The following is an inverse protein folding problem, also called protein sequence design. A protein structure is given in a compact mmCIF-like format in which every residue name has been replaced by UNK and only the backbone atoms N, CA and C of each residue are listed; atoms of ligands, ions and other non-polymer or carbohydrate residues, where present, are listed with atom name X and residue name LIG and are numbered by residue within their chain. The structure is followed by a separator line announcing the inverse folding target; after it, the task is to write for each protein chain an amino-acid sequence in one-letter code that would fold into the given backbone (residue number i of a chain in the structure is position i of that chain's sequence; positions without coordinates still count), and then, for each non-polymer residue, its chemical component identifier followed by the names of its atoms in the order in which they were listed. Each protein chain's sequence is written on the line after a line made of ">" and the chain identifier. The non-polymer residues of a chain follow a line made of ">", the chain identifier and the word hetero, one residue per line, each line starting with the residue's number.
data_IF_064697542374
#
_entry.id   IF_064697542374
#
_cell.length_a   1.000
_cell.length_b   1.000
_cell.length_c   1.000
_cell.angle_alpha   90.00
_cell.angle_beta   90.00
_cell.angle_gamma   90.00
#
_symmetry.space_group_name_H-M   'P 1'
#
loop_
_entity.id
_entity.type
_entity.pdbx_description
1 polymer ?
#
# COMPACT_ATOMS: atom_id res chain seq x y z
N UNK A 1 -43.93 -92.27 -21.94
CA UNK A 1 -43.37 -90.82 -22.95
C UNK A 1 -43.88 -89.67 -22.74
N UNK A 2 -45.16 -89.53 -21.65
CA UNK A 2 -45.87 -88.21 -21.53
C UNK A 2 -45.07 -87.39 -20.25
N UNK A 3 -44.31 -87.76 -19.37
CA UNK A 3 -43.58 -87.11 -17.99
C UNK A 3 -42.32 -86.62 -19.26
N UNK A 4 -41.31 -86.69 -19.86
CA UNK A 4 -40.05 -86.17 -20.77
C UNK A 4 -40.41 -84.79 -21.11
N UNK A 5 -41.97 -84.70 -21.96
CA UNK A 5 -42.61 -83.57 -22.78
C UNK A 5 -42.99 -82.72 -21.77
N UNK A 6 -43.33 -83.11 -20.48
CA UNK A 6 -43.67 -81.41 -19.25
C UNK A 6 -42.62 -81.31 -18.93
N UNK A 7 -41.03 -81.58 -18.30
CA UNK A 7 -40.20 -81.44 -18.28
C UNK A 7 -39.36 -80.37 -19.33
N UNK A 8 -39.76 -80.45 -20.59
CA UNK A 8 -38.56 -79.81 -21.34
C UNK A 8 -40.21 -78.08 -21.38
N UNK A 9 -40.61 -78.21 -21.17
CA UNK A 9 -41.60 -76.62 -21.23
C UNK A 9 -41.64 -76.05 -20.03
N UNK A 10 -41.34 -76.86 -18.99
CA UNK A 10 -41.15 -76.02 -17.57
C UNK A 10 -39.71 -75.16 -17.47
N UNK A 11 -38.89 -76.35 -18.37
CA UNK A 11 -37.41 -75.42 -18.60
C UNK A 11 -37.22 -74.06 -19.35
N UNK A 12 -38.15 -74.47 -20.52
CA UNK A 12 -38.48 -73.58 -21.81
C UNK A 12 -38.58 -72.17 -20.93
N UNK A 13 -39.80 -72.38 -20.11
CA UNK A 13 -40.43 -70.75 -19.63
C UNK A 13 -39.34 -70.46 -18.30
N UNK A 14 -39.18 -70.94 -17.24
CA UNK A 14 -38.18 -70.81 -16.56
C UNK A 14 -36.24 -69.66 -17.18
N UNK A 15 -36.64 -70.08 -18.27
CA UNK A 15 -34.93 -69.66 -19.45
C UNK A 15 -35.54 -68.43 -19.70
N UNK A 16 -37.09 -68.26 -20.17
CA UNK A 16 -37.88 -66.96 -20.47
C UNK A 16 -38.29 -66.35 -19.50
N UNK A 17 -38.48 -66.50 -18.05
CA UNK A 17 -38.27 -65.55 -17.49
C UNK A 17 -37.08 -64.91 -16.57
N UNK A 18 -36.09 -65.69 -16.53
CA UNK A 18 -34.90 -65.04 -16.11
C UNK A 18 -34.10 -64.00 -17.53
N UNK A 19 -34.15 -64.64 -18.78
CA UNK A 19 -34.04 -63.47 -19.42
C UNK A 19 -35.16 -62.50 -19.31
N UNK A 20 -36.19 -62.55 -18.87
CA UNK A 20 -37.38 -61.07 -18.99
C UNK A 20 -36.50 -60.29 -17.59
N UNK A 21 -36.40 -61.04 -16.56
CA UNK A 21 -35.77 -60.62 -15.10
C UNK A 21 -34.52 -59.72 -15.35
N UNK A 22 -33.78 -60.22 -16.50
CA UNK A 22 -32.20 -59.87 -16.71
C UNK A 22 -32.20 -58.33 -17.72
N UNK A 23 -33.54 -58.51 -18.20
CA UNK A 23 -33.85 -57.19 -19.06
C UNK A 23 -34.35 -55.75 -18.24
N UNK A 24 -35.20 -56.35 -17.27
CA UNK A 24 -35.92 -55.64 -16.36
C UNK A 24 -34.58 -55.49 -15.58
N UNK A 25 -33.38 -55.52 -15.22
CA UNK A 25 -32.00 -55.49 -14.45
C UNK A 25 -31.17 -55.20 -15.24
N UNK A 26 -31.15 -54.17 -15.93
CA UNK A 26 -30.14 -53.24 -16.69
C UNK A 26 -29.87 -52.28 -15.52
N UNK A 27 -28.49 -51.86 -14.83
CA UNK A 27 -28.54 -51.42 -14.13
C UNK A 27 -28.65 -49.83 -15.35
N UNK A 28 -29.44 -48.96 -15.01
CA UNK A 28 -29.41 -47.67 -15.48
C UNK A 28 -28.29 -47.28 -14.58
N UNK A 29 -27.09 -46.97 -16.21
CA UNK A 29 -25.92 -46.46 -15.98
C UNK A 29 -26.37 -44.62 -15.51
N UNK A 30 -26.39 -44.62 -14.57
CA UNK A 30 -26.59 -42.75 -14.09
C UNK A 30 -25.62 -42.55 -14.72
N UNK A 31 -25.13 -41.72 -15.56
CA UNK A 31 -23.98 -40.97 -15.66
C UNK A 31 -23.49 -40.10 -14.62
N UNK A 32 -22.40 -40.43 -14.27
CA UNK A 32 -21.95 -39.74 -12.67
C UNK A 32 -21.71 -38.07 -13.14
N UNK A 33 -21.88 -36.96 -12.45
CA UNK A 33 -21.92 -35.92 -12.91
C UNK A 33 -20.41 -35.81 -12.81
N UNK A 34 -19.58 -34.99 -13.70
CA UNK A 34 -18.15 -34.91 -13.79
C UNK A 34 -17.80 -33.43 -13.66
N UNK A 35 -17.14 -32.46 -13.06
CA UNK A 35 -16.73 -31.29 -13.15
C UNK A 35 -14.83 -31.20 -12.76
N UNK A 36 -14.14 -30.87 -14.08
CA UNK A 36 -12.95 -30.30 -13.51
C UNK A 36 -12.08 -29.81 -14.94
N UNK A 37 -11.53 -28.85 -13.46
CA UNK A 37 -10.66 -27.87 -14.84
C UNK A 37 -9.13 -27.91 -14.28
N UNK A 38 -8.78 -27.05 -14.93
CA UNK A 38 -6.86 -27.27 -14.85
C UNK A 38 -6.60 -25.74 -15.21
N UNK A 39 -5.23 -25.18 -14.60
CA UNK A 39 -4.54 -24.06 -15.15
C UNK A 39 -3.78 -24.88 -16.75
N UNK A 40 -4.20 -23.75 -17.29
CA UNK A 40 -3.42 -24.01 -18.59
C UNK A 40 -2.51 -22.98 -19.16
N UNK A 41 -2.65 -21.85 -18.16
CA UNK A 41 -1.92 -20.96 -17.90
C UNK A 41 -1.67 -20.46 -16.55
N UNK A 42 -0.48 -21.02 -15.66
CA UNK A 42 -0.78 -20.01 -14.32
C UNK A 42 -0.23 -18.82 -14.15
N UNK A 43 -1.35 -18.11 -13.35
CA UNK A 43 -1.10 -17.00 -12.78
C UNK A 43 0.84 -16.72 -12.45
N UNK A 44 1.09 -15.29 -12.50
CA UNK A 44 2.38 -15.06 -12.17
C UNK A 44 2.41 -13.40 -12.55
N UNK A 45 3.18 -12.90 -11.67
CA UNK A 45 3.48 -11.66 -11.35
C UNK A 45 4.71 -10.94 -11.22
N UNK A 46 5.14 -10.24 -11.65
CA UNK A 46 6.65 -9.64 -11.18
C UNK A 46 6.10 -8.21 -10.38
N UNK A 47 6.91 -7.70 -8.88
CA UNK A 47 6.77 -6.60 -8.53
C UNK A 47 8.11 -6.34 -7.95
N UNK A 48 8.76 -5.15 -8.22
CA UNK A 48 9.92 -4.91 -8.11
C UNK A 48 9.87 -3.28 -6.63
N UNK A 49 11.17 -3.43 -5.74
CA UNK A 49 11.02 -2.43 -4.65
C UNK A 49 9.99 -1.26 -4.80
N UNK A 50 9.56 -1.18 -3.60
CA UNK A 50 8.44 0.25 -3.73
C UNK A 50 8.87 0.99 -2.79
N UNK A 51 9.07 2.31 -3.11
CA UNK A 51 9.35 3.78 -2.51
C UNK A 51 8.54 4.58 -1.66
N UNK A 52 8.27 4.42 -0.71
CA UNK A 52 6.92 5.42 -0.02
C UNK A 52 7.66 6.49 0.71
N UNK A 53 7.01 7.86 0.38
CA UNK A 53 7.44 8.63 1.59
C UNK A 53 6.67 8.69 3.02
N UNK A 54 7.51 8.75 3.90
CA UNK A 54 7.19 8.84 5.14
C UNK A 54 5.49 9.54 5.17
N UNK A 55 5.29 10.77 4.82
CA UNK A 55 4.25 11.42 5.18
C UNK A 55 3.18 11.21 3.89
N UNK A 56 3.21 9.95 3.19
CA UNK A 56 2.19 9.53 2.10
C UNK A 56 1.25 9.70 2.67
N UNK A 57 -0.39 10.14 2.32
CA UNK A 57 -1.44 10.18 3.15
C UNK A 57 -1.78 8.66 2.38
N UNK A 58 -2.90 8.50 3.18
CA UNK A 58 -3.53 7.00 3.62
C UNK A 58 -4.59 7.43 2.09
N UNK A 59 -4.91 5.88 1.45
CA UNK A 59 -4.99 5.73 0.24
C UNK A 59 -4.06 6.14 -1.35
N UNK A 60 -3.02 5.92 -0.97
CA UNK A 60 -2.16 6.24 -1.71
C UNK A 60 -2.18 5.49 -2.35
N UNK A 61 -1.66 5.51 -3.72
CA UNK A 61 -1.35 3.68 -4.60
C UNK A 61 0.06 3.90 -4.24
N UNK A 62 0.08 2.44 -4.44
CA UNK A 62 1.69 2.28 -3.70
C UNK A 62 2.70 1.20 -5.42
N UNK A 63 1.78 0.77 -5.85
CA UNK A 63 1.82 -0.25 -6.89
C UNK A 63 0.78 -0.79 -7.38
N UNK A 64 1.31 -1.45 -8.92
CA UNK A 64 -0.34 -2.28 -9.23
C UNK A 64 0.97 -2.84 -10.75
N UNK A 65 -0.48 -4.32 -10.45
CA UNK A 65 0.27 -5.02 -12.06
C UNK A 65 -0.94 -6.08 -11.71
N UNK A 66 -0.71 -6.72 -13.00
CA UNK A 66 -2.08 -8.09 -13.37
C UNK A 66 -1.34 -9.34 -13.44
N UNK A 67 -2.10 -10.61 -12.98
CA UNK A 67 -2.77 -11.84 -13.31
C UNK A 67 -3.05 -12.02 -14.56
N UNK A 68 -2.33 -12.51 -15.51
CA UNK A 68 -3.21 -12.83 -16.56
C UNK A 68 -3.36 -14.27 -16.56
N UNK A 69 -3.89 -15.23 -16.65
CA UNK A 69 -4.03 -16.67 -16.16
C UNK A 69 -5.08 -16.86 -17.19
N UNK A 70 -4.91 -18.38 -17.83
CA UNK A 70 -5.61 -19.42 -18.28
C UNK A 70 -6.59 -20.53 -17.16
N UNK A 71 -7.52 -21.03 -17.74
CA UNK A 71 -8.10 -22.08 -16.79
C UNK A 71 -9.39 -23.00 -18.58
N UNK A 72 -8.35 -24.12 -18.27
CA UNK A 72 -9.08 -24.70 -19.52
C UNK A 72 -10.42 -26.23 -18.52
N UNK A 73 -11.49 -25.99 -19.21
CA UNK A 73 -12.16 -26.90 -18.71
C UNK A 73 -12.35 -28.48 -19.44
N UNK A 74 -12.36 -29.35 -18.85
CA UNK A 74 -11.74 -30.67 -19.34
C UNK A 74 -13.21 -31.69 -18.78
N UNK A 75 -13.64 -31.42 -18.02
CA UNK A 75 -14.89 -32.16 -17.98
C UNK A 75 -16.36 -31.23 -17.62
N UNK A 76 -17.07 -30.98 -17.96
CA UNK A 76 -18.13 -30.18 -17.29
C UNK A 76 -19.60 -31.19 -17.71
N UNK A 77 -20.14 -31.86 -17.17
CA UNK A 77 -20.80 -33.02 -17.65
C UNK A 77 -21.77 -33.13 -16.36
N UNK A 78 -23.08 -32.33 -16.33
CA UNK A 78 -23.88 -32.16 -15.41
C UNK A 78 -25.26 -33.62 -15.77
N UNK A 79 -25.21 -34.48 -15.56
CA UNK A 79 -26.11 -35.61 -15.90
C UNK A 79 -26.60 -35.42 -17.32
N UNK A 80 -25.22 -35.52 -18.28
CA UNK A 80 -25.54 -36.02 -19.75
C UNK A 80 -25.86 -34.47 -20.38
N UNK A 81 -25.46 -33.44 -19.67
CA UNK A 81 -25.51 -32.35 -20.91
C UNK A 81 -24.35 -30.98 -19.99
N UNK A 82 -24.07 -30.23 -21.09
CA UNK A 82 -22.70 -29.44 -19.87
C UNK A 82 -23.47 -28.76 -18.94
N UNK A 83 -22.51 -28.57 -18.34
CA UNK A 83 -23.34 -27.56 -17.40
C UNK A 83 -22.36 -25.89 -17.33
N UNK A 84 -23.13 -24.59 -16.67
CA UNK A 84 -22.21 -23.62 -16.92
C UNK A 84 -21.29 -23.45 -16.45
N UNK A 85 -19.95 -23.37 -16.82
CA UNK A 85 -18.79 -23.23 -15.72
C UNK A 85 -18.25 -21.81 -15.02
N UNK A 86 -18.17 -21.65 -13.70
CA UNK A 86 -17.81 -20.56 -13.23
C UNK A 86 -16.70 -20.82 -11.92
N UNK A 87 -15.80 -19.41 -12.83
CA UNK A 87 -14.50 -19.09 -11.84
C UNK A 87 -15.12 -18.52 -10.68
N UNK A 88 -14.43 -18.31 -9.82
CA UNK A 88 -14.57 -18.42 -8.24
C UNK A 88 -13.19 -17.66 -7.13
N UNK A 89 -12.71 -16.52 -7.71
CA UNK A 89 -11.41 -16.17 -7.09
C UNK A 89 -12.08 -15.79 -5.46
N UNK A 90 -10.92 -16.17 -4.80
CA UNK A 90 -11.71 -15.44 -3.28
C UNK A 90 -10.53 -15.35 -2.75
N UNK A 91 -10.42 -14.33 -1.61
CA UNK A 91 -9.14 -14.06 -0.57
C UNK A 91 -10.04 -14.38 0.98
N UNK A 92 -8.88 -14.78 1.27
CA UNK A 92 -9.03 -15.26 2.67
C UNK A 92 -8.38 -13.68 3.97
N UNK A 93 -7.33 -12.91 2.88
CA UNK A 93 -7.15 -11.74 4.06
C UNK A 93 -8.54 -11.03 4.77
N UNK A 94 -8.07 -10.66 5.78
CA UNK A 94 -9.04 -9.57 6.64
C UNK A 94 -8.79 -8.15 5.81
N UNK A 95 -10.55 -7.12 6.03
CA UNK A 95 -10.62 -6.05 5.18
C UNK A 95 -9.65 -5.19 6.10
N UNK A 96 -9.02 -3.83 5.71
CA UNK A 96 -8.23 -2.92 6.17
C UNK A 96 -9.35 -2.15 6.79
N UNK A 97 -10.75 -1.57 6.28
CA UNK A 97 -11.42 -0.95 6.65
C UNK A 97 -11.65 0.35 5.90
N UNK A 98 -10.73 0.44 4.91
CA UNK A 98 -10.88 1.54 3.80
C UNK A 98 -10.53 0.71 2.45
N UNK A 99 -11.53 1.88 1.59
CA UNK A 99 -11.59 1.70 -0.46
C UNK A 99 -10.87 2.06 -0.74
N UNK A 100 -10.04 1.48 -1.70
CA UNK A 100 -9.17 2.36 -2.96
C UNK A 100 -10.25 2.15 -4.12
N UNK A 101 -10.76 3.28 -4.83
CA UNK A 101 -11.64 3.25 -6.32
C UNK A 101 -12.88 2.68 -5.85
N UNK A 102 -13.02 2.84 -4.20
CA UNK A 102 -14.46 1.74 -4.33
C UNK A 102 -14.52 0.18 -4.45
N UNK A 103 -12.97 -0.25 -3.70
CA UNK A 103 -12.52 -1.17 -4.03
C UNK A 103 -12.29 -1.52 -2.61
N UNK A 104 -13.00 -2.35 -2.18
CA UNK A 104 -12.45 -3.29 -0.34
C UNK A 104 -10.94 -3.42 -0.21
N UNK A 105 -10.05 -2.21 0.02
CA UNK A 105 -8.72 -2.90 0.55
C UNK A 105 -8.78 -3.85 1.82
N UNK A 106 -7.40 -5.36 1.16
CA UNK A 106 -7.50 -5.74 2.37
C UNK A 106 -5.87 -5.98 2.77
N UNK A 107 -5.92 -6.41 3.80
CA UNK A 107 -4.67 -6.46 4.72
C UNK A 107 -3.67 -7.50 4.22
N UNK A 108 -2.41 -7.00 4.04
CA UNK A 108 -1.30 -7.75 3.36
C UNK A 108 -0.50 -7.89 4.82
N UNK A 109 0.80 -8.80 4.85
CA UNK A 109 1.80 -9.23 5.63
C UNK A 109 2.40 -7.88 6.24
N UNK A 110 2.18 -6.81 5.32
CA UNK A 110 3.20 -5.78 6.12
C UNK A 110 2.39 -5.04 6.20
N UNK A 111 2.12 -4.27 7.92
CA UNK A 111 1.74 -3.21 8.32
C UNK A 111 1.43 -1.74 7.54
N UNK A 112 0.21 -1.30 7.41
CA UNK A 112 0.39 -0.06 6.58
C UNK A 112 0.33 -0.22 4.45
N UNK A 113 0.95 -1.51 4.41
CA UNK A 113 0.72 -1.99 3.11
C UNK A 113 -0.87 -2.40 3.11
N UNK A 114 -1.79 -2.44 2.31
CA UNK A 114 -2.96 -3.01 1.70
C UNK A 114 -2.93 -3.51 0.26
N UNK A 115 -4.03 -4.25 0.25
CA UNK A 115 -4.27 -4.94 -1.60
C UNK A 115 -5.22 -4.72 -2.11
N UNK A 116 -5.73 -4.27 -2.86
CA UNK A 116 -7.51 -4.34 -3.81
C UNK A 116 -7.03 -4.81 -4.98
N UNK A 117 -8.41 -5.22 -5.58
CA UNK A 117 -8.34 -5.79 -6.99
C UNK A 117 -9.18 -5.49 -7.62
N UNK A 118 -9.44 -5.76 -8.94
CA UNK A 118 -10.12 -5.96 -9.98
C UNK A 118 -10.25 -7.21 -10.74
N UNK A 119 -11.31 -7.70 -11.57
CA UNK A 119 -11.61 -8.75 -12.05
C UNK A 119 -11.83 -8.34 -13.26
N UNK A 120 -11.14 -8.65 -14.69
CA UNK A 120 -11.58 -8.02 -15.85
C UNK A 120 -11.78 -6.67 -15.92
N UNK A 121 -11.28 -5.61 -15.19
CA UNK A 121 -11.77 -4.05 -15.47
C UNK A 121 -12.98 -3.99 -14.67
N UNK A 122 -13.19 -4.96 -13.57
CA UNK A 122 -14.51 -4.57 -12.83
C UNK A 122 -13.66 -4.67 -11.74
N UNK A 123 -14.43 -3.90 -10.55
CA UNK A 123 -14.12 -3.44 -9.23
C UNK A 123 -14.63 -4.84 -8.51
N UNK A 124 -13.48 -5.30 -7.79
CA UNK A 124 -13.50 -5.88 -6.62
C UNK A 124 -13.11 -7.71 -7.09
N UNK A 125 -12.79 -9.02 -6.27
CA UNK A 125 -13.02 -9.98 -6.56
C UNK A 125 -14.27 -10.53 -7.22
N UNK A 126 -14.46 -10.79 -8.34
CA UNK A 126 -15.61 -11.08 -8.90
C UNK A 126 -16.03 -12.71 -9.31
N UNK A 127 -16.88 -13.61 -9.08
CA UNK A 127 -16.99 -14.48 -10.10
C UNK A 127 -16.90 -14.58 -11.52
N UNK A 128 -16.22 -14.99 -12.73
CA UNK A 128 -16.20 -14.88 -14.08
C UNK A 128 -16.76 -16.46 -14.21
N UNK A 129 -17.51 -15.56 -15.71
CA UNK A 129 -18.42 -16.74 -16.16
C UNK A 129 -18.33 -17.21 -17.38
N UNK A 130 -18.21 -18.62 -18.25
CA UNK A 130 -18.13 -19.25 -18.81
C UNK A 130 -19.94 -18.69 -19.99
N UNK A 131 -19.44 -19.15 -21.11
CA UNK A 131 -20.28 -19.07 -21.46
C UNK A 131 -21.58 -20.45 -21.44
N UNK A 132 -22.95 -20.35 -21.31
CA UNK A 132 -24.02 -21.18 -20.81
C UNK A 132 -23.95 -22.47 -21.48
N UNK A 133 -23.65 -23.80 -20.88
CA UNK A 133 -23.59 -25.11 -21.99
C UNK A 133 -22.46 -24.96 -22.06
N UNK A 134 -21.38 -24.44 -21.63
CA UNK A 134 -19.76 -24.34 -21.43
C UNK A 134 -19.66 -26.05 -22.10
N UNK A 135 -18.72 -25.93 -23.27
CA UNK A 135 -17.96 -27.12 -23.82
C UNK A 135 -16.94 -27.59 -22.66
N UNK A 136 -16.72 -29.33 -22.87
CA UNK A 136 -14.81 -29.63 -22.64
C UNK A 136 -14.64 -28.91 -23.70
N UNK A 137 -13.01 -28.79 -22.93
CA UNK A 137 -11.84 -28.24 -23.62
C UNK A 137 -11.92 -26.34 -24.12
N UNK A 138 -13.11 -25.63 -23.57
CA UNK A 138 -12.77 -24.56 -23.37
C UNK A 138 -12.37 -23.75 -22.49
N UNK A 139 -11.27 -22.43 -23.21
CA UNK A 139 -10.40 -22.36 -22.64
C UNK A 139 -10.75 -20.79 -21.97
N UNK A 140 -10.91 -20.95 -20.94
CA UNK A 140 -11.48 -19.27 -20.54
C UNK A 140 -9.96 -18.32 -19.88
N UNK A 141 -10.12 -17.11 -20.20
CA UNK A 141 -8.59 -16.28 -19.61
C UNK A 141 -9.50 -15.10 -18.86
N UNK A 142 -8.80 -14.61 -18.17
CA UNK A 142 -9.40 -13.68 -16.99
C UNK A 142 -8.08 -13.13 -16.86
N UNK A 143 -8.15 -11.86 -16.07
CA UNK A 143 -6.97 -10.94 -15.66
C UNK A 143 -7.57 -10.52 -14.65
N UNK A 144 -6.79 -10.60 -13.59
CA UNK A 144 -6.91 -9.97 -12.11
C UNK A 144 -5.68 -9.32 -11.53
N UNK A 145 -6.33 -8.06 -12.09
CA UNK A 145 -5.45 -6.30 -11.44
C UNK A 145 -5.56 -6.27 -9.79
N UNK A 146 -4.33 -5.90 -9.31
CA UNK A 146 -3.79 -5.65 -7.81
C UNK A 146 -3.83 -4.39 -7.81
N UNK A 147 -3.93 -3.80 -6.81
CA UNK A 147 -3.60 -1.99 -6.46
C UNK A 147 -2.54 -2.66 -4.71
N UNK A 148 -1.96 -2.27 -5.06
CA UNK A 148 -0.96 -2.30 -3.28
C UNK A 148 -1.23 -0.45 -2.93
N UNK A 149 -1.77 -0.34 -1.94
CA UNK A 149 -2.27 1.00 -1.20
C UNK A 149 -2.15 0.77 0.41
N UNK A 150 -1.64 2.14 0.49
CA UNK A 150 -1.13 2.76 1.61
C UNK A 150 -2.54 2.48 2.93
N UNK A 151 -3.00 1.92 3.97
CA UNK A 151 -3.99 1.84 5.10
C UNK A 151 -3.49 2.64 5.75
N UNK A 152 -2.25 2.26 6.42
CA UNK A 152 -1.96 3.17 7.42
C UNK A 152 -0.51 3.81 7.69
N UNK A 153 0.13 3.69 9.17
CA UNK A 153 1.70 4.10 8.83
C UNK A 153 2.48 2.85 8.51
N UNK A 154 3.76 3.19 7.57
CA UNK A 154 4.17 2.46 7.21
C UNK A 154 5.69 2.47 7.59
N UNK A 155 6.40 1.01 7.57
CA UNK A 155 7.90 1.32 7.97
C UNK A 155 8.41 0.78 7.14
N UNK A 156 10.06 0.44 7.05
CA UNK A 156 10.65 -0.03 5.54
C UNK A 156 10.71 -2.00 6.45
N UNK A 157 11.38 -2.04 5.50
CA UNK A 157 11.16 -3.87 5.33
C UNK A 157 10.30 -4.37 4.39
N UNK A 158 10.22 -5.81 4.17
CA UNK A 158 9.93 -6.60 3.67
C UNK A 158 8.63 -7.00 3.65
N UNK A 159 7.75 -7.16 2.44
CA UNK A 159 6.23 -7.40 2.39
C UNK A 159 6.57 -9.25 1.78
N UNK A 160 6.34 -9.90 2.72
CA UNK A 160 6.71 -11.24 2.52
C UNK A 160 6.27 -12.28 1.10
N UNK A 161 6.75 -13.07 0.17
CA UNK A 161 6.04 -14.02 -0.63
C UNK A 161 4.65 -14.52 0.44
N UNK A 162 3.53 -14.78 -0.16
CA UNK A 162 2.27 -15.01 0.40
C UNK A 162 1.10 -15.41 -0.89
N UNK A 163 0.81 -15.95 -0.78
CA UNK A 163 -0.49 -16.24 -1.69
C UNK A 163 -2.45 -15.60 -0.77
N UNK A 164 -2.58 -14.47 -1.69
CA UNK A 164 -3.64 -13.28 -1.27
C UNK A 164 -5.14 -14.26 -2.06
N UNK A 165 -5.13 -15.15 -3.09
CA UNK A 165 -5.86 -15.28 -3.29
C UNK A 165 -6.09 -16.84 -3.64
N UNK A 166 -7.06 -17.83 -3.18
CA UNK A 166 -7.32 -19.29 -3.75
C UNK A 166 -8.59 -18.78 -4.97
N UNK A 167 -8.42 -19.70 -5.89
CA UNK A 167 -9.23 -19.77 -7.24
C UNK A 167 -9.80 -21.03 -6.88
N UNK A 168 -10.94 -21.23 -7.11
CA UNK A 168 -12.43 -22.49 -6.95
C UNK A 168 -12.70 -22.36 -8.22
N UNK A 169 -13.85 -22.96 -8.76
CA UNK A 169 -14.80 -23.01 -9.74
C UNK A 169 -15.96 -24.18 -9.61
N UNK A 170 -16.83 -23.74 -9.85
CA UNK A 170 -18.39 -24.56 -9.80
C UNK A 170 -18.42 -24.88 -11.39
N UNK A 171 -19.49 -25.99 -11.83
CA UNK A 171 -20.17 -26.29 -13.19
C UNK A 171 -21.95 -26.16 -12.49
N UNK A 172 -22.70 -25.18 -12.44
CA UNK A 172 -23.76 -25.16 -12.20
C UNK A 172 -24.44 -26.68 -12.68
N UNK A 173 -25.04 -27.02 -11.35
CA UNK A 173 -25.72 -28.56 -11.89
C UNK A 173 -25.04 -29.71 -11.32
N UNK A 174 -23.65 -29.15 -10.15
CA UNK A 174 -23.30 -29.55 -9.44
C UNK A 174 -23.32 -29.14 -7.93
N UNK A 175 -23.35 -29.78 -7.19
CA UNK A 175 -23.77 -29.05 -5.63
C UNK A 175 -22.21 -28.96 -4.70
N UNK A 176 -21.00 -29.36 -5.64
CA UNK A 176 -19.64 -29.01 -5.09
C UNK A 176 -19.01 -28.32 -5.57
N UNK A 177 -18.11 -26.92 -5.22
CA UNK A 177 -17.31 -26.37 -5.59
C UNK A 177 -16.08 -27.06 -5.32
N UNK A 178 -14.94 -26.70 -6.50
CA UNK A 178 -14.16 -27.45 -6.61
C UNK A 178 -12.90 -26.21 -6.41
N UNK A 179 -11.21 -26.78 -6.16
CA UNK A 179 -9.97 -25.91 -5.97
C UNK A 179 -9.39 -26.09 -7.44
N UNK A 180 -9.09 -24.71 -7.75
CA UNK A 180 -8.16 -24.79 -8.69
C UNK A 180 -6.60 -24.43 -8.53
N UNK A 181 -6.55 -23.66 -7.32
CA UNK A 181 -5.31 -23.48 -6.94
C UNK A 181 -4.94 -22.42 -6.22
N UNK A 182 -4.06 -21.59 -5.89
CA UNK A 182 -3.58 -20.19 -4.96
C UNK A 182 -2.96 -19.51 -6.24
N UNK A 183 -2.99 -18.38 -6.40
CA UNK A 183 -2.56 -16.82 -6.64
C UNK A 183 -1.33 -16.56 -5.88
N UNK A 184 -0.18 -16.73 -6.35
CA UNK A 184 1.23 -16.02 -5.69
C UNK A 184 1.24 -14.56 -5.59
N UNK A 185 1.53 -14.06 -4.43
CA UNK A 185 2.16 -12.53 -4.58
C UNK A 185 3.67 -12.72 -4.09
N UNK A 186 4.88 -12.16 -4.82
CA UNK A 186 6.62 -12.54 -5.09
C UNK A 186 6.47 -11.36 -3.67
N UNK A 187 7.76 -11.43 -3.06
CA UNK A 187 8.06 -10.82 -1.77
C UNK A 187 8.99 -9.74 -2.63
N UNK A 188 8.40 -8.98 -1.76
CA UNK A 188 9.06 -6.89 -2.55
C UNK A 188 9.51 -5.76 -1.22
N UNK A 189 10.47 -5.68 -1.62
CA UNK A 189 11.15 -4.67 -0.46
C UNK A 189 9.85 -3.21 -0.16
N UNK A 190 10.16 -2.77 0.91
CA UNK A 190 8.88 -1.63 0.75
C UNK A 190 10.38 -0.79 1.97
N UNK A 191 10.38 0.52 1.08
CA UNK A 191 11.43 1.31 1.18
C UNK A 191 10.50 2.81 1.57
N UNK A 192 10.60 2.97 3.00
CA UNK A 192 10.15 4.30 3.64
C UNK A 192 11.43 5.15 3.82
N UNK A 193 10.85 6.35 2.83
CA UNK A 193 11.62 7.65 2.79
C UNK A 193 11.00 9.02 3.24
N UNK A 194 12.25 9.77 4.23
CA UNK A 194 11.48 10.74 4.77
C UNK A 194 11.74 10.87 6.24
N UNK A 195 11.37 11.89 6.66
CA UNK A 195 11.39 12.37 8.46
C UNK A 195 9.98 12.54 8.36
N UNK A 196 9.50 12.72 9.83
CA UNK A 196 8.90 13.33 10.64
C UNK A 196 9.40 14.33 11.39
N UNK A 197 8.90 15.63 11.39
CA UNK A 197 9.63 16.28 12.61
C UNK A 197 8.80 16.59 14.00
N UNK A 198 9.81 16.40 14.84
CA UNK A 198 9.23 16.35 16.36
C UNK A 198 9.10 17.76 16.84
N UNK A 199 9.71 18.41 16.81
CA UNK A 199 9.73 20.19 16.77
C UNK A 199 9.01 20.75 15.68
N UNK A 200 7.76 20.31 15.85
CA UNK A 200 7.08 21.50 14.78
C UNK A 200 6.87 23.13 15.27
N UNK A 201 7.25 23.31 16.27
CA UNK A 201 7.54 24.69 17.05
C UNK A 201 8.67 24.57 18.05
N UNK A 202 9.07 25.53 18.03
CA UNK A 202 10.80 25.92 18.38
C UNK A 202 10.46 27.26 19.33
N UNK A 203 9.99 27.83 20.47
CA UNK A 203 10.75 28.88 20.75
C UNK A 203 12.44 29.02 21.92
N UNK A 204 12.91 30.10 20.95
CA UNK A 204 14.12 30.11 21.14
C UNK A 204 14.34 31.31 22.28
N UNK A 205 14.42 31.39 23.55
CA UNK A 205 14.28 32.81 24.33
C UNK A 205 15.55 33.58 24.17
N UNK A 206 15.40 34.39 23.80
CA UNK A 206 16.81 35.11 22.99
C UNK A 206 17.62 35.93 24.29
N UNK A 207 16.76 36.16 25.18
CA UNK A 207 17.08 37.55 26.57
C UNK A 207 16.90 38.41 26.09
N UNK A 208 17.72 39.46 27.22
CA UNK A 208 17.98 40.98 27.24
C UNK A 208 19.78 40.96 26.50
N UNK A 209 19.59 42.12 25.96
CA UNK A 209 21.13 42.51 25.26
C UNK A 209 21.03 43.71 25.64
N UNK A 210 22.49 44.29 26.16
CA UNK A 210 23.05 45.29 26.12
C UNK A 210 23.31 46.04 24.81
N UNK A 211 22.48 47.33 24.22
CA UNK A 211 23.37 47.48 23.31
C UNK A 211 25.25 47.91 23.14
N UNK A 212 25.61 48.66 24.14
CA UNK A 212 27.15 48.04 24.23
C UNK A 212 27.98 47.30 23.82
N UNK A 213 26.98 45.63 24.05
CA UNK A 213 27.99 45.05 23.59
C UNK A 213 27.72 44.68 21.93
N UNK A 214 27.33 45.66 20.95
CA UNK A 214 27.32 45.76 19.89
C UNK A 214 28.82 46.93 19.28
N UNK A 215 29.34 46.44 18.41
CA UNK A 215 30.62 47.54 17.93
C UNK A 215 30.21 48.04 16.34
N UNK A 216 29.39 48.03 15.60
CA UNK A 216 28.52 48.81 14.76
C UNK A 216 28.07 47.69 14.01
N UNK A 217 27.58 47.93 12.69
CA UNK A 217 26.57 47.34 11.37
C UNK A 217 27.78 45.87 11.13
N UNK A 218 27.18 44.71 11.75
CA UNK A 218 28.05 43.03 11.29
C UNK A 218 28.33 42.90 12.51
N UNK A 219 28.70 43.42 14.01
CA UNK A 219 28.46 42.71 14.92
C UNK A 219 27.54 42.24 15.40
N UNK A 220 27.74 41.19 16.34
CA UNK A 220 26.34 40.20 16.79
C UNK A 220 26.55 39.62 18.27
N UNK A 221 25.57 39.48 18.79
CA UNK A 221 25.38 39.43 20.26
C UNK A 221 25.75 38.00 20.72
N UNK A 222 25.46 37.63 22.19
CA UNK A 222 26.07 35.80 22.27
C UNK A 222 24.70 35.23 21.65
N UNK A 223 25.06 33.43 21.29
CA UNK A 223 24.39 32.92 20.25
C UNK A 223 23.59 31.90 21.52
N UNK A 224 22.36 31.47 21.07
CA UNK A 224 21.44 30.97 21.84
C UNK A 224 20.93 29.56 21.21
N UNK A 225 21.76 28.37 21.70
CA UNK A 225 21.51 27.09 20.81
C UNK A 225 20.04 26.63 20.76
N UNK A 226 19.69 26.02 19.78
CA UNK A 226 18.38 25.34 19.88
C UNK A 226 18.61 24.03 18.71
N UNK A 227 17.64 23.03 19.01
CA UNK A 227 17.99 22.01 18.16
C UNK A 227 16.40 21.83 17.37
N UNK A 228 16.54 21.38 15.96
CA UNK A 228 15.57 21.08 15.66
C UNK A 228 15.22 19.06 15.49
N UNK A 229 14.07 18.46 16.05
CA UNK A 229 14.22 17.25 16.35
C UNK A 229 13.12 16.85 15.18
N UNK A 230 13.93 15.59 14.59
CA UNK A 230 13.51 14.73 13.28
C UNK A 230 13.66 13.39 13.94
N UNK A 231 12.32 12.44 13.14
CA UNK A 231 12.18 11.09 13.74
C UNK A 231 12.07 10.22 11.77
N UNK A 232 13.25 9.68 11.44
CA UNK A 232 13.57 9.52 10.21
C UNK A 232 14.26 7.97 10.07
N UNK A 233 13.89 7.92 8.23
CA UNK A 233 13.97 6.35 8.08
C UNK A 233 15.57 6.31 7.27
N UNK A 234 16.58 5.54 7.37
CA UNK A 234 17.84 5.48 7.42
C UNK A 234 18.18 6.25 5.91
N UNK A 235 19.10 6.93 6.16
CA UNK A 235 19.25 7.33 4.35
C UNK A 235 18.30 8.30 3.47
N UNK A 236 17.98 9.18 4.89
CA UNK A 236 17.03 10.27 4.29
C UNK A 236 18.18 11.68 4.25
N UNK A 237 18.04 12.11 3.09
CA UNK A 237 18.85 13.64 3.11
C UNK A 237 17.83 14.64 3.73
N UNK A 238 18.07 15.44 4.55
CA UNK A 238 17.51 17.32 4.97
C UNK A 238 17.89 17.71 4.55
N UNK A 239 17.05 18.62 3.89
CA UNK A 239 16.90 20.41 3.36
C UNK A 239 16.24 21.04 4.53
N UNK A 240 16.39 22.30 4.42
CA UNK A 240 16.18 23.58 4.82
C UNK A 240 15.77 24.83 4.36
N UNK A 241 14.89 25.52 4.27
CA UNK A 241 14.33 26.64 3.80
C UNK A 241 13.57 27.64 5.00
N UNK A 242 14.77 28.50 5.00
CA UNK A 242 13.91 29.80 6.16
C UNK A 242 13.13 30.33 4.56
N UNK A 243 11.84 31.19 5.56
CA UNK A 243 10.90 31.74 4.93
C UNK A 243 11.51 33.51 4.95
N UNK A 244 11.32 33.84 3.69
CA UNK A 244 11.46 34.85 2.88
C UNK A 244 11.03 36.56 3.88
N UNK A 245 10.46 36.83 5.08
CA UNK A 245 9.63 37.57 5.31
C UNK A 245 11.06 38.16 6.50
N UNK A 246 12.57 38.67 5.87
CA UNK A 246 13.58 39.31 6.31
C UNK A 246 14.06 40.55 6.02
N UNK A 247 14.70 41.55 6.78
CA UNK A 247 15.37 42.96 6.86
C UNK A 247 16.35 42.63 5.49
N UNK A 248 16.94 41.50 5.54
CA UNK A 248 18.54 41.37 4.27
C UNK A 248 18.28 39.89 4.13
N UNK A 249 19.16 39.30 3.07
CA UNK A 249 19.36 37.62 3.02
C UNK A 249 19.58 37.07 4.08
N UNK A 250 20.04 37.14 5.21
CA UNK A 250 20.24 36.42 6.54
C UNK A 250 19.65 36.72 7.20
N UNK A 251 18.84 37.99 7.76
CA UNK A 251 18.10 38.99 8.93
C UNK A 251 17.05 38.60 9.01
N UNK A 252 16.17 38.29 10.30
CA UNK A 252 15.03 38.25 10.11
C UNK A 252 14.67 39.24 11.09
N UNK A 253 13.40 40.68 10.75
CA UNK A 253 13.08 41.63 11.22
C UNK A 253 13.11 41.09 12.86
N UNK A 254 12.99 42.45 13.56
CA UNK A 254 12.26 42.17 14.89
C UNK A 254 11.22 42.81 14.88
N UNK A 255 10.04 42.02 15.65
CA UNK A 255 8.73 42.50 16.01
C UNK A 255 8.40 42.54 17.52
N UNK A 256 7.22 43.07 17.88
CA UNK A 256 7.01 43.53 19.54
C UNK A 256 5.69 43.06 19.30
N UNK A 257 4.94 43.25 20.37
CA UNK A 257 3.55 42.82 20.62
C UNK A 257 2.74 44.11 20.30
N UNK A 258 1.42 44.36 20.29
CA UNK A 258 0.66 45.34 20.30
C UNK A 258 0.65 46.19 20.96
N UNK A 259 1.33 47.39 20.65
CA UNK A 259 1.59 48.97 21.60
C UNK A 259 3.03 48.46 22.25
N UNK A 260 3.96 47.54 22.29
CA UNK A 260 5.15 48.03 22.42
C UNK A 260 6.44 48.60 21.31
N UNK A 261 6.93 49.53 22.03
CA UNK A 261 8.25 49.93 21.16
C UNK A 261 8.85 48.78 20.86
N UNK A 262 9.06 48.37 19.07
CA UNK A 262 10.09 47.68 18.51
C UNK A 262 11.72 48.21 18.52
N UNK A 263 12.54 46.98 19.37
CA UNK A 263 14.00 47.84 19.18
C UNK A 263 14.10 48.27 17.66
N UNK A 264 15.13 48.94 17.52
CA UNK A 264 15.43 49.27 16.07
C UNK A 264 16.98 48.94 16.23
N UNK A 265 17.38 48.88 15.01
CA UNK A 265 19.12 48.66 14.79
C UNK A 265 19.76 47.38 15.08
N UNK A 266 19.00 46.07 15.25
CA UNK A 266 19.16 44.68 15.52
C UNK A 266 18.20 44.00 14.55
N UNK A 267 18.95 42.49 14.47
CA UNK A 267 17.38 41.73 13.97
C UNK A 267 18.50 40.28 14.26
N UNK A 268 17.54 39.64 14.17
CA UNK A 268 17.75 38.08 14.24
C UNK A 268 18.72 37.06 13.09
N UNK A 269 19.54 36.18 13.56
CA UNK A 269 20.42 35.18 12.59
C UNK A 269 20.02 33.92 13.09
N UNK A 270 19.50 33.68 11.84
CA UNK A 270 19.78 31.94 12.73
C UNK A 270 20.51 30.87 11.85
N UNK A 271 21.61 30.53 12.88
CA UNK A 271 23.16 29.34 12.53
C UNK A 271 22.68 28.13 12.13
N UNK A 272 23.30 27.65 11.01
CA UNK A 272 23.28 26.26 11.14
C UNK A 272 24.94 25.76 10.81
N UNK A 273 25.99 25.33 11.84
CA UNK A 273 27.23 24.65 11.69
C UNK A 273 28.00 26.41 11.69
N UNK A 274 27.79 27.28 12.72
CA UNK A 274 28.20 28.42 12.68
C UNK A 274 28.24 29.29 11.82
N UNK A 275 27.20 29.08 10.53
CA UNK A 275 27.24 29.74 9.28
C UNK A 275 25.56 30.16 9.46
N UNK A 276 25.56 31.66 9.24
CA UNK A 276 23.96 32.65 9.22
C UNK A 276 23.58 31.63 8.04
N UNK A 277 22.09 31.19 8.24
CA UNK A 277 21.49 30.63 7.08
C UNK A 277 20.97 31.76 6.31
N UNK A 278 20.75 31.49 4.84
CA UNK A 278 20.28 32.48 3.78
C UNK A 278 18.84 32.44 3.92
N UNK A 279 17.83 33.42 4.03
CA UNK A 279 16.13 33.61 3.90
C UNK A 279 15.80 32.89 2.11
N UNK A 280 15.09 32.23 1.72
CA UNK A 280 14.47 31.38 1.10
C UNK A 280 15.34 30.37 0.20
N UNK A 281 16.97 30.61 0.61
CA UNK A 281 17.45 29.46 -0.14
C UNK A 281 17.53 28.26 0.57
N UNK A 282 17.74 26.64 -0.23
CA UNK A 282 17.63 25.92 0.78
C UNK A 282 19.00 25.82 1.14
N UNK A 283 19.33 24.93 2.57
CA UNK A 283 20.23 24.73 2.66
C UNK A 283 20.67 22.91 3.41
N UNK A 284 21.37 22.46 2.98
CA UNK A 284 21.43 21.51 3.32
C UNK A 284 21.83 21.03 4.68
N UNK A 285 21.07 20.38 5.65
CA UNK A 285 21.49 19.84 6.66
C UNK A 285 21.92 18.54 6.93
N UNK A 286 21.47 17.30 6.37
CA UNK A 286 21.99 16.28 6.56
C UNK A 286 21.73 15.21 5.29
N UNK A 287 23.37 14.91 5.37
CA UNK A 287 23.37 14.22 3.82
C UNK A 287 22.71 12.75 4.01
N UNK A 288 22.89 12.26 5.53
CA UNK A 288 21.91 10.98 5.87
C UNK A 288 21.39 10.86 6.74
N UNK A 289 20.73 10.47 7.03
CA UNK A 289 19.95 10.31 8.48
C UNK A 289 19.94 8.45 8.67
N UNK A 290 19.70 8.29 10.85
CA UNK A 290 19.97 7.18 11.04
C UNK A 290 18.12 6.69 11.22
N UNK A 291 17.84 5.57 11.16
CA UNK A 291 16.57 4.95 12.16
C UNK A 291 16.22 5.84 12.86
N UNK A 292 14.89 6.61 13.22
CA UNK A 292 14.77 7.14 14.81
C UNK A 292 14.88 8.18 14.97
N UNK A 293 14.93 8.65 16.26
CA UNK A 293 15.98 10.08 16.15
C UNK A 293 17.06 11.20 15.51
N UNK A 294 16.79 12.09 15.14
CA UNK A 294 18.13 12.75 14.63
C UNK A 294 17.75 13.75 14.81
N UNK A 295 19.03 14.75 15.33
CA UNK A 295 18.96 16.44 16.07
C UNK A 295 19.56 16.92 15.13
N UNK A 296 19.13 18.14 15.03
CA UNK A 296 20.14 19.45 14.28
C UNK A 296 20.20 20.32 14.91
N UNK A 297 21.91 20.45 15.51
CA UNK A 297 22.26 21.64 16.61
C UNK A 297 21.80 22.69 15.80
N UNK A 298 21.23 23.64 16.42
CA UNK A 298 21.46 25.37 15.24
C UNK A 298 21.40 26.19 16.72
N UNK A 299 21.78 27.58 16.11
CA UNK A 299 21.89 28.75 17.18
C UNK A 299 20.97 29.93 16.39
N UNK A 300 20.71 30.73 17.26
CA UNK A 300 20.16 32.04 17.05
C UNK A 300 21.20 32.81 17.65
N UNK A 301 21.32 34.47 17.12
CA UNK A 301 21.88 35.28 18.02
C UNK A 301 21.18 36.86 17.08
N UNK A 302 21.27 37.69 18.25
CA UNK A 302 20.79 39.59 17.83
C UNK A 302 22.25 39.78 16.46
N UNK A 303 22.02 40.50 15.31
CA UNK A 303 22.77 40.71 14.66
C UNK A 303 22.30 42.40 14.41
N UNK A 304 23.78 42.85 14.97
CA UNK A 304 23.23 44.94 14.29
C UNK A 304 23.56 45.05 12.76
N UNK A 305 22.24 45.76 12.40
CA UNK A 305 21.68 45.82 10.70
C UNK A 305 21.92 47.36 11.20
N UNK A 306 21.79 48.19 11.89
CA UNK A 306 21.92 49.82 11.73
C UNK A 306 23.19 49.90 12.74
N UNK A 307 23.67 51.60 12.21
CA UNK A 307 24.64 51.95 12.82
C UNK A 307 23.83 52.47 14.12
N UNK A 308 22.88 52.71 14.77
CA UNK A 308 22.56 53.29 16.06
C UNK A 308 21.01 51.88 16.17
N UNK A 309 21.52 51.81 17.50
CA UNK A 309 20.46 50.82 18.26
C UNK A 309 20.11 51.75 18.88
N UNK A 310 18.35 51.10 18.86
CA UNK A 310 17.19 51.92 19.84
C UNK A 310 16.55 50.87 20.77
N UNK A 311 16.34 50.82 21.58
CA UNK A 311 15.63 50.13 23.13
C UNK A 311 14.19 49.63 22.86
N UNK A 312 13.67 48.67 23.24
CA UNK A 312 12.45 48.08 22.94
C UNK A 312 12.47 46.58 22.49
N UNK A 313 11.04 46.21 22.43
CA UNK A 313 10.86 44.33 22.01
C UNK A 313 12.00 44.24 21.18
N UNK A 314 12.35 42.64 21.08
CA UNK A 314 13.21 42.40 19.95
C UNK A 314 12.53 40.66 19.77
N UNK A 315 11.40 40.48 19.54
CA UNK A 315 10.96 39.48 18.78
C UNK A 315 10.91 38.83 17.86
N UNK A 316 10.74 37.86 17.93
CA UNK A 316 10.93 37.54 15.66
C UNK A 316 10.19 36.37 15.72
N UNK A 317 9.69 36.01 14.68
CA UNK A 317 8.75 34.89 14.09
C UNK A 317 9.38 33.98 12.87
N UNK A 318 9.68 33.12 12.34
CA UNK A 318 10.00 32.83 11.34
C UNK A 318 9.54 31.34 10.80
N UNK A 319 9.04 31.12 9.90
CA UNK A 319 8.56 29.55 9.17
C UNK A 319 10.11 29.05 8.73
N UNK A 320 10.00 27.75 8.83
CA UNK A 320 10.76 26.98 8.17
C UNK A 320 10.13 25.96 7.53
N UNK A 321 10.48 25.42 6.02
CA UNK A 321 9.85 24.18 5.30
C UNK A 321 11.09 23.17 5.25
N UNK A 322 11.31 21.81 5.88
CA UNK A 322 11.47 20.45 5.65
C UNK A 322 11.79 20.04 4.41
N UNK A 323 12.58 19.84 3.78
CA UNK A 323 12.47 19.09 2.56
C UNK A 323 13.02 17.97 2.35
N UNK A 324 12.94 16.37 2.42
CA UNK A 324 13.39 15.20 2.04
C UNK A 324 13.50 14.38 1.07
N UNK A 325 14.45 13.96 0.70
CA UNK A 325 15.33 13.08 -0.34
C UNK A 325 15.93 11.95 -0.10
#
# INVERSE_FOLDING_TARGET
>A
MLNRLKMLSIRQEGIYLILLLALVFTPKSYAEAECWAVWDIYPSTSQGPITVPVNAPIGTLLASGVYSYAVKVVKNNSFGAPGNFVLQPRTFSETTGIDYDSMTVYKTSKEGVGIAYKTDGRRGLLDVYAPRNTPEGYLMRTNLEYFLVKYANITSGALSAYNPIYVGYTCLGITNGRGLGSISFPAVDIQVNGCNTTTPSIQVPMGTVNSHSFSGPGSYGRSVPFTIGLHCEVNTKVSLTLGTSGTSDSVLPLNGDTGEQVASGLGIQILYDGNPLQLGTLTNLLNSTTVGVNEIPMASRYYQTGVKITPGAANSVASFTLTYR
#
